data_IF_021551949276
#
_entry.id   IF_021551949276
#
_cell.length_a   1.000
_cell.length_b   1.000
_cell.length_c   1.000
_cell.angle_alpha   90.00
_cell.angle_beta   90.00
_cell.angle_gamma   90.00
#
_symmetry.space_group_name_H-M   'P 1'
#
loop_
_entity.id
_entity.type
_entity.pdbx_description
1 polymer ?
#
# COMPACT_ATOMS: atom_id res chain seq x y z
N UNK A 1 -3.15 -1.02 -7.90
CA UNK A 1 -3.18 -0.94 -6.42
C UNK A 1 -4.22 -2.00 -6.12
N UNK A 2 -5.52 -1.98 -6.02
CA UNK A 2 -6.19 -3.50 -5.12
C UNK A 2 -5.79 -4.13 -5.32
N UNK A 3 -6.06 -4.82 -6.66
CA UNK A 3 -5.50 -6.32 -6.95
C UNK A 3 -3.78 -6.76 -6.80
N UNK A 4 -3.01 -5.71 -6.60
CA UNK A 4 -1.86 -6.36 -6.17
C UNK A 4 -1.14 -6.58 -4.61
N UNK A 5 -2.46 -6.05 -4.32
CA UNK A 5 -2.58 -6.22 -2.31
C UNK A 5 -3.43 -7.07 -1.75
N UNK A 6 -4.11 -7.67 -2.85
CA UNK A 6 -4.54 -9.27 -2.85
C UNK A 6 -3.70 -10.20 -3.32
N UNK A 7 -3.34 -9.98 -4.33
CA UNK A 7 -2.34 -11.05 -4.98
C UNK A 7 -0.88 -11.21 -3.93
N UNK A 8 -0.37 -10.46 -3.91
CA UNK A 8 0.84 -10.40 -2.90
C UNK A 8 0.26 -9.62 -1.39
N UNK A 9 0.26 -10.66 -0.55
CA UNK A 9 -0.02 -10.07 0.07
C UNK A 9 0.86 -9.54 1.42
N UNK A 10 2.67 -10.29 0.97
CA UNK A 10 3.19 -9.68 1.75
C UNK A 10 4.19 -8.23 1.27
N UNK A 11 3.09 -7.81 0.13
CA UNK A 11 3.85 -6.09 -0.69
C UNK A 11 3.87 -5.38 0.65
N UNK A 12 5.18 -4.61 0.95
CA UNK A 12 5.72 -3.63 1.88
C UNK A 12 5.24 -2.37 1.31
N UNK A 13 4.49 -1.58 2.35
CA UNK A 13 3.62 -0.43 1.95
C UNK A 13 3.98 0.55 2.15
N UNK A 14 4.69 1.50 1.51
CA UNK A 14 5.85 2.90 2.00
C UNK A 14 4.70 4.05 2.05
N UNK A 15 4.96 5.44 2.97
CA UNK A 15 3.69 6.54 2.41
C UNK A 15 5.23 7.47 2.39
N UNK A 16 5.08 8.37 1.28
CA UNK A 16 6.26 9.30 0.64
C UNK A 16 5.72 10.34 0.36
N UNK A 17 5.88 12.16 0.65
CA UNK A 17 5.42 12.98 -0.19
C UNK A 17 6.52 13.00 -1.39
N UNK A 18 6.72 12.26 -1.66
CA UNK A 18 8.05 12.55 -3.10
C UNK A 18 6.96 11.60 -4.31
N UNK A 19 6.04 10.99 -3.95
CA UNK A 19 4.41 10.89 -4.99
C UNK A 19 3.56 11.83 -5.05
N UNK A 20 3.45 11.70 -6.60
CA UNK A 20 2.16 12.75 -6.47
C UNK A 20 0.69 11.42 -6.31
N UNK A 21 -0.27 12.64 -5.06
CA UNK A 21 -1.39 11.55 -5.01
C UNK A 21 -2.01 10.71 -6.11
N UNK A 22 -2.17 11.64 -7.44
CA UNK A 22 -1.93 10.64 -8.59
C UNK A 22 -1.49 9.15 -9.18
N UNK A 23 -0.62 9.23 -8.47
CA UNK A 23 0.65 8.46 -8.98
C UNK A 23 1.09 7.08 -7.84
N UNK A 24 1.55 5.92 -8.07
CA UNK A 24 1.97 5.09 -7.52
C UNK A 24 3.30 4.50 -8.17
N UNK A 25 4.46 4.10 -7.14
CA UNK A 25 5.61 3.46 -7.49
C UNK A 25 5.38 2.19 -6.46
N UNK A 26 5.77 1.03 -7.51
CA UNK A 26 5.62 -0.42 -7.49
C UNK A 26 7.57 -1.13 -8.02
N UNK A 27 8.10 -1.49 -6.79
CA UNK A 27 9.20 -1.70 -6.66
C UNK A 27 9.15 -3.01 -6.27
N UNK A 28 9.43 -4.44 -7.62
CA UNK A 28 9.62 -5.92 -7.36
C UNK A 28 11.09 -6.01 -6.90
N UNK A 29 10.89 -6.46 -5.59
CA UNK A 29 12.89 -7.32 -4.94
C UNK A 29 12.58 -8.39 -4.55
N UNK A 30 14.11 -9.01 -4.63
CA UNK A 30 13.60 -10.59 -4.38
C UNK A 30 13.21 -11.28 -3.30
N UNK A 31 13.44 -10.07 -1.89
CA UNK A 31 12.54 -9.92 -0.72
C UNK A 31 10.86 -9.58 -0.93
N UNK A 32 10.55 -9.13 -2.01
CA UNK A 32 8.68 -9.08 -2.15
C UNK A 32 9.08 -7.69 -2.96
N UNK A 33 7.10 -7.47 -3.29
CA UNK A 33 6.84 -6.32 -3.45
C UNK A 33 6.70 -4.88 -2.82
N UNK A 34 7.25 -3.92 -2.90
CA UNK A 34 7.35 -2.75 -2.49
C UNK A 34 6.45 -1.79 -3.15
N UNK A 35 5.74 -1.18 -2.54
CA UNK A 35 4.56 -0.07 -2.83
C UNK A 35 4.77 1.14 -2.37
N UNK A 36 4.90 2.26 -2.87
CA UNK A 36 5.70 3.55 -2.55
C UNK A 36 4.38 4.27 -3.11
N UNK A 37 3.56 4.70 -2.07
CA UNK A 37 2.01 5.88 -2.30
C UNK A 37 1.98 7.06 -1.50
N UNK A 38 1.76 8.11 -1.96
CA UNK A 38 1.40 9.27 -1.11
C UNK A 38 0.46 8.93 0.12
N UNK A 39 0.77 9.53 1.22
CA UNK A 39 0.34 9.77 2.18
C UNK A 39 -1.32 9.80 2.39
N UNK A 40 -2.00 10.29 1.30
CA UNK A 40 -3.45 10.70 1.01
C UNK A 40 -4.17 9.29 0.80
N UNK A 41 -3.52 7.86 0.25
CA UNK A 41 -4.16 7.25 0.56
C UNK A 41 -3.77 6.33 1.36
N UNK A 42 -3.71 6.81 2.84
CA UNK A 42 -3.45 5.93 4.05
C UNK A 42 -4.76 5.57 4.56
N UNK A 43 -5.97 5.77 4.79
CA UNK A 43 -7.30 5.61 4.79
C UNK A 43 -7.80 4.37 3.92
N UNK A 44 -7.87 4.22 2.05
CA UNK A 44 -8.06 3.35 1.33
C UNK A 44 -6.88 2.28 1.94
N UNK A 45 -5.75 2.33 1.92
CA UNK A 45 -4.63 0.96 2.45
C UNK A 45 -5.51 0.36 3.54
N UNK A 46 -6.01 1.24 4.60
CA UNK A 46 -6.24 0.48 5.81
C UNK A 46 -7.29 -0.04 5.61
N UNK A 47 -8.50 -0.17 4.88
CA UNK A 47 -9.81 -0.33 4.46
C UNK A 47 -9.69 -1.51 3.68
N UNK A 48 -8.35 -1.43 2.87
CA UNK A 48 -8.12 -2.49 2.02
C UNK A 48 -7.20 -3.62 2.58
N UNK A 49 -6.54 -3.52 3.84
CA UNK A 49 -6.01 -4.61 4.64
C UNK A 49 -6.69 -5.42 5.81
N UNK A 50 -7.98 -4.82 5.96
CA UNK A 50 -8.95 -4.84 6.70
C UNK A 50 -8.68 -4.66 8.25
N UNK A 51 -7.61 -3.22 8.61
CA UNK A 51 -7.64 -3.15 9.54
C UNK A 51 -8.33 -1.44 9.28
N UNK A 52 -9.55 -2.14 9.69
CA UNK A 52 -10.63 -1.38 9.89
C UNK A 52 -10.67 -1.98 11.74
N UNK A 53 -9.99 -0.55 12.43
CA UNK A 53 -10.48 -0.40 13.53
C UNK A 53 -10.99 -1.28 14.79
N UNK A 54 -10.41 -2.31 15.87
CA UNK A 54 -10.48 -2.28 16.80
C UNK A 54 -11.57 -3.35 16.42
N UNK A 55 -10.91 -4.70 16.57
CA UNK A 55 -11.20 -6.20 17.59
C UNK A 55 -11.09 -5.28 18.80
N UNK A 56 -12.35 -5.87 19.78
CA UNK A 56 -12.33 -5.13 20.96
C UNK A 56 -10.91 -5.74 22.27
#
# INVERSE_FOLDING_TARGET
MRRLLREEPSTRIHFTDAITAGSYYNGTRPEGSVLFLHPSHRPLVDELLGRRDGDP
#
